data_IF_626945849580
#
_entry.id   IF_626945849580
#
_cell.length_a   1.000
_cell.length_b   1.000
_cell.length_c   1.000
_cell.angle_alpha   90.00
_cell.angle_beta   90.00
_cell.angle_gamma   90.00
#
_symmetry.space_group_name_H-M   'P 1'
#
loop_
_entity.id
_entity.type
_entity.pdbx_description
1 polymer ?
#
# COMPACT_ATOMS: atom_id res chain seq x y z
N UNK A 1 25.32 -28.50 14.05
CA UNK A 1 24.97 -27.25 12.52
C UNK A 1 23.75 -26.81 12.57
N UNK A 2 22.58 -26.76 13.18
CA UNK A 2 21.58 -26.53 13.67
C UNK A 2 21.28 -25.31 14.36
N UNK A 3 22.60 -25.14 15.13
CA UNK A 3 22.68 -23.68 15.82
C UNK A 3 22.53 -22.55 15.14
N UNK A 4 23.58 -22.74 13.75
CA UNK A 4 23.68 -21.30 12.69
C UNK A 4 22.26 -21.29 12.09
N UNK A 5 21.80 -22.04 12.18
CA UNK A 5 19.99 -21.81 11.28
C UNK A 5 19.27 -21.14 11.99
N UNK A 6 19.06 -20.89 13.46
CA UNK A 6 18.33 -20.23 14.11
C UNK A 6 19.01 -18.63 13.90
N UNK A 7 20.20 -18.33 14.24
CA UNK A 7 20.78 -16.71 14.42
C UNK A 7 20.12 -16.25 13.05
N UNK A 8 20.63 -17.21 11.56
CA UNK A 8 19.66 -16.48 10.55
C UNK A 8 18.42 -16.27 10.18
N UNK A 9 17.42 -16.96 10.44
CA UNK A 9 16.46 -17.22 10.73
C UNK A 9 15.35 -15.96 11.54
N UNK A 10 16.24 -15.63 12.55
CA UNK A 10 16.06 -14.81 13.23
C UNK A 10 16.14 -13.10 13.36
N UNK A 11 17.17 -13.28 12.31
CA UNK A 11 17.75 -11.52 11.53
C UNK A 11 16.92 -11.49 10.31
N UNK A 12 16.58 -13.02 9.57
CA UNK A 12 15.84 -12.58 8.47
C UNK A 12 14.24 -11.84 8.85
N UNK A 13 13.71 -12.52 10.03
CA UNK A 13 12.33 -12.76 10.46
C UNK A 13 12.20 -10.95 11.44
N UNK A 14 13.65 -10.15 11.63
CA UNK A 14 13.81 -9.12 12.20
C UNK A 14 13.31 -8.00 11.40
N UNK A 15 14.41 -8.37 9.85
CA UNK A 15 14.01 -7.21 8.97
C UNK A 15 13.12 -7.15 8.23
N UNK A 16 12.57 -8.44 8.09
CA UNK A 16 11.04 -8.34 7.70
C UNK A 16 9.97 -7.69 8.60
N UNK A 17 10.25 -7.53 9.77
CA UNK A 17 9.20 -7.10 11.15
C UNK A 17 9.34 -5.80 10.53
N UNK A 18 10.69 -5.07 10.57
CA UNK A 18 11.25 -3.96 10.51
C UNK A 18 10.65 -3.06 9.63
N UNK A 19 10.56 -3.84 8.32
CA UNK A 19 9.90 -3.23 6.52
C UNK A 19 8.71 -3.41 6.98
N UNK A 20 7.90 -4.19 7.63
CA UNK A 20 6.15 -3.96 7.77
C UNK A 20 5.96 -3.30 8.68
N UNK A 21 6.97 -2.67 9.63
CA UNK A 21 6.82 -1.74 10.88
C UNK A 21 6.90 -0.09 10.10
N UNK A 22 8.08 0.04 9.40
CA UNK A 22 7.79 1.31 8.77
C UNK A 22 6.88 1.47 7.72
N UNK A 23 6.64 0.53 6.95
CA UNK A 23 5.45 0.55 6.31
C UNK A 23 3.94 1.05 6.85
N UNK A 24 3.30 0.25 8.09
CA UNK A 24 2.79 1.04 8.90
C UNK A 24 2.81 2.38 9.40
N UNK A 25 3.93 2.86 9.64
CA UNK A 25 4.12 4.69 9.93
C UNK A 25 3.80 5.27 8.58
N UNK A 26 4.51 4.30 7.44
CA UNK A 26 4.29 4.99 6.23
C UNK A 26 2.80 5.48 5.60
N UNK A 27 1.95 4.29 6.15
CA UNK A 27 0.34 4.17 5.85
C UNK A 27 0.09 5.06 6.59
N UNK A 28 -0.36 5.30 7.78
CA UNK A 28 -0.59 6.11 8.95
C UNK A 28 -0.31 7.26 8.82
N UNK A 29 0.99 8.20 8.25
CA UNK A 29 1.17 9.68 7.95
C UNK A 29 1.09 9.53 6.56
N UNK A 30 0.68 9.18 5.55
CA UNK A 30 0.04 9.33 4.24
C UNK A 30 -1.28 9.66 4.61
N UNK A 31 -2.47 8.52 5.86
CA UNK A 31 -3.38 8.88 5.82
C UNK A 31 -3.73 10.51 6.39
N UNK A 32 -3.07 10.99 7.32
CA UNK A 32 -2.97 12.04 8.40
C UNK A 32 -2.64 12.93 7.04
N UNK A 33 -2.09 13.02 5.99
CA UNK A 33 -1.92 14.23 5.41
C UNK A 33 -2.85 14.54 4.23
N UNK A 34 -3.80 13.46 3.69
CA UNK A 34 -4.51 13.38 3.06
C UNK A 34 -5.90 13.90 4.12
N UNK A 35 -5.98 13.57 4.94
CA UNK A 35 -6.77 13.94 6.29
C UNK A 35 -7.34 15.83 6.42
N UNK A 36 -5.53 16.22 6.75
CA UNK A 36 -5.34 17.49 6.74
C UNK A 36 -5.74 18.58 5.90
N UNK A 37 -5.72 17.61 4.61
CA UNK A 37 -5.79 18.85 3.21
C UNK A 37 -7.89 19.28 2.85
N UNK A 38 -8.21 18.21 3.48
CA UNK A 38 -9.79 18.23 3.09
C UNK A 38 -11.05 18.15 4.17
N UNK A 39 -11.77 18.88 3.86
CA UNK A 39 -12.79 18.92 5.08
C UNK A 39 -13.82 18.15 4.80
N UNK A 40 -14.07 17.22 4.11
CA UNK A 40 -14.54 16.39 3.87
C UNK A 40 -14.25 14.80 3.93
N UNK A 41 -14.63 14.08 4.95
CA UNK A 41 -14.00 13.07 5.57
C UNK A 41 -14.13 12.01 3.96
N UNK A 42 -15.29 11.90 3.44
CA UNK A 42 -15.52 10.91 2.45
C UNK A 42 -14.89 11.12 0.94
N UNK A 43 -14.34 11.87 0.86
CA UNK A 43 -13.40 12.52 -0.49
C UNK A 43 -12.05 12.47 -0.19
N UNK A 44 -11.72 12.51 1.28
CA UNK A 44 -10.16 11.99 1.56
C UNK A 44 -9.93 10.67 1.90
N UNK A 45 -11.08 9.33 2.28
CA UNK A 45 -11.22 8.14 2.06
C UNK A 45 -10.99 7.99 0.46
N UNK A 46 -11.76 8.12 -0.23
CA UNK A 46 -11.79 7.87 -1.78
C UNK A 46 -10.60 7.94 -2.40
N UNK A 47 -10.24 9.70 -2.31
CA UNK A 47 -8.75 9.53 -2.87
C UNK A 47 -7.85 8.54 -1.91
N UNK A 48 -7.48 8.36 -0.96
CA UNK A 48 -6.22 7.74 -0.13
C UNK A 48 -6.59 6.65 -0.48
N UNK A 49 -7.40 6.00 -1.15
CA UNK A 49 -7.69 4.42 -1.30
C UNK A 49 -7.25 4.29 -3.00
N UNK A 50 -7.97 5.35 -3.73
CA UNK A 50 -7.31 5.41 -4.70
C UNK A 50 -5.92 5.37 -5.21
N UNK A 51 -5.36 6.18 -4.50
CA UNK A 51 -3.93 6.87 -4.40
C UNK A 51 -3.30 5.29 -3.86
N UNK A 52 -3.71 4.53 -2.70
CA UNK A 52 -3.14 3.26 -2.47
C UNK A 52 -3.29 2.30 -3.67
N UNK A 53 -4.35 2.32 -4.20
CA UNK A 53 -4.12 1.05 -5.67
C UNK A 53 -4.07 1.37 -6.90
N UNK A 54 -3.38 2.85 -6.96
CA UNK A 54 -2.35 3.31 -8.11
C UNK A 54 -0.67 3.26 -7.33
N UNK A 55 -0.55 3.14 -5.93
CA UNK A 55 0.86 2.58 -5.65
C UNK A 55 0.71 1.20 -6.01
N UNK A 56 0.12 0.32 -5.45
CA UNK A 56 -0.04 -1.07 -5.45
C UNK A 56 0.42 -1.56 -6.88
N UNK A 57 -0.23 -0.80 -7.69
CA UNK A 57 -0.07 -1.37 -9.52
C UNK A 57 1.06 -1.09 -10.27
N UNK A 58 2.05 0.31 -9.25
CA UNK A 58 3.06 0.35 -10.08
C UNK A 58 3.92 -0.19 -8.89
N UNK A 59 3.95 -1.15 -8.16
CA UNK A 59 5.06 -1.75 -6.98
C UNK A 59 6.09 -2.49 -7.95
N UNK A 60 5.85 -2.87 -9.59
CA UNK A 60 7.04 -3.28 -9.78
C UNK A 60 6.74 -4.80 -10.11
N UNK A 61 5.54 -5.56 -9.55
CA UNK A 61 5.77 -7.00 -9.61
C UNK A 61 5.37 -7.93 -10.91
N UNK A 62 4.06 -6.93 -11.89
CA UNK A 62 3.44 -7.27 -12.58
C UNK A 62 4.12 -6.54 -14.18
N UNK A 63 5.08 -5.94 -13.80
CA UNK A 63 6.13 -5.46 -15.12
C UNK A 63 7.43 -5.06 -14.62
N UNK A 64 8.56 -5.81 -15.25
CA UNK A 64 9.85 -5.21 -15.10
C UNK A 64 10.01 -4.17 -15.95
N UNK A 65 11.09 -3.21 -15.27
CA UNK A 65 11.08 -1.77 -15.70
C UNK A 65 11.40 -1.74 -17.55
N UNK A 66 11.93 -2.77 -17.84
CA UNK A 66 13.02 -2.71 -19.50
C UNK A 66 11.83 -2.76 -20.55
N UNK A 67 10.62 -2.35 -20.37
CA UNK A 67 9.08 -2.52 -21.28
C UNK A 67 8.89 -1.60 -21.52
N UNK A 68 9.05 -0.23 -20.76
CA UNK A 68 8.06 0.97 -20.62
C UNK A 68 8.80 1.90 -20.98
N UNK A 69 8.40 3.27 -21.70
CA UNK A 69 8.53 4.73 -21.98
C UNK A 69 9.42 5.09 -20.38
N UNK A 70 10.51 5.58 -21.01
CA UNK A 70 11.35 6.68 -19.79
C UNK A 70 10.42 7.51 -18.76
N UNK A 71 9.25 8.08 -18.71
CA UNK A 71 8.66 8.55 -17.96
C UNK A 71 8.19 7.33 -16.65
N UNK A 72 7.91 6.31 -17.14
CA UNK A 72 7.28 5.42 -16.14
C UNK A 72 8.50 4.99 -15.16
N UNK A 73 9.62 4.89 -15.40
CA UNK A 73 11.06 4.67 -14.64
C UNK A 73 10.73 5.97 -12.99
N UNK A 74 10.31 6.96 -13.36
CA UNK A 74 10.25 8.05 -12.56
C UNK A 74 8.85 7.57 -11.97
N UNK A 75 7.84 7.25 -12.38
CA UNK A 75 6.85 7.40 -11.27
C UNK A 75 7.05 5.90 -10.79
N UNK A 76 7.67 4.82 -11.20
CA UNK A 76 8.26 3.22 -10.24
C UNK A 76 9.15 3.90 -9.46
N UNK A 77 10.22 4.85 -9.43
CA UNK A 77 10.99 5.32 -8.60
C UNK A 77 10.20 6.21 -7.28
N UNK A 78 9.39 6.60 -7.66
CA UNK A 78 8.67 7.52 -7.26
C UNK A 78 7.58 7.50 -5.89
N UNK A 79 6.93 5.54 -6.39
CA UNK A 79 6.70 4.11 -5.44
C UNK A 79 7.09 3.79 -4.69
N UNK A 80 6.71 4.34 -2.64
CA UNK A 80 7.59 3.94 -2.11
C UNK A 80 7.16 2.18 -1.73
N UNK A 81 6.04 1.71 -2.30
CA UNK A 81 5.59 0.01 -2.52
C UNK A 81 6.79 -0.38 -3.19
N UNK A 82 7.59 0.52 -4.14
CA UNK A 82 9.02 -0.73 -5.01
C UNK A 82 10.03 -0.66 -3.94
N UNK A 83 10.51 0.16 -3.07
CA UNK A 83 11.09 -0.17 -2.30
C UNK A 83 10.80 -0.70 -1.15
N UNK A 84 9.60 -1.16 -0.25
CA UNK A 84 8.83 -1.86 -0.08
C UNK A 84 9.20 -3.32 -0.11
N UNK A 85 8.32 -3.62 -1.35
CA UNK A 85 8.59 -4.75 -2.15
C UNK A 85 9.92 -5.49 -2.32
N UNK A 86 11.10 -4.56 -2.92
CA UNK A 86 12.40 -4.60 -3.14
C UNK A 86 12.80 -5.23 -1.46
N UNK A 87 12.63 -4.76 -0.82
CA UNK A 87 13.00 -5.08 0.60
C UNK A 87 12.42 -6.47 0.55
N UNK A 88 11.50 -6.38 1.03
CA UNK A 88 10.21 -7.55 1.56
C UNK A 88 10.77 -9.19 0.65
N UNK A 89 10.53 -9.21 -1.08
CA UNK A 89 11.28 -9.97 -1.35
C UNK A 89 12.82 -10.55 -1.18
N UNK A 90 13.77 -9.11 -1.45
CA UNK A 90 15.27 -9.48 -1.14
C UNK A 90 14.99 -10.34 0.42
N UNK A 91 14.52 -10.35 1.38
CA UNK A 91 15.00 -10.64 3.14
C UNK A 91 13.85 -12.08 2.82
N UNK A 92 12.76 -12.26 1.99
CA UNK A 92 11.64 -13.67 2.12
C UNK A 92 12.63 -14.21 1.15
N UNK A 93 13.85 -14.40 0.36
CA UNK A 93 13.91 -15.18 -0.35
C UNK A 93 15.14 -15.01 -0.57
N UNK A 94 15.98 -14.72 -0.48
CA UNK A 94 17.57 -14.30 -0.39
C UNK A 94 18.08 -15.86 0.35
N UNK A 95 19.31 -16.34 -0.47
CA UNK A 95 20.31 -17.71 0.41
C UNK A 95 19.34 -18.61 -0.21
N UNK A 96 18.39 -19.69 0.00
CA UNK A 96 17.45 -20.25 -0.30
C UNK A 96 17.87 -21.20 -2.00
N UNK A 97 17.95 -22.20 -1.97
CA UNK A 97 18.28 -23.28 -2.67
C UNK A 97 17.25 -23.26 -3.14
N UNK A 98 16.57 -23.42 -5.08
CA UNK A 98 15.37 -24.13 -5.34
C UNK A 98 15.65 -25.43 -5.38
N UNK A 99 14.50 -26.08 -5.64
CA UNK A 99 14.37 -27.54 -5.83
C UNK A 99 12.95 -27.69 -6.74
N UNK A 100 13.30 -27.51 -8.16
CA UNK A 100 11.78 -27.55 -8.84
C UNK A 100 11.11 -28.75 -8.26
N UNK A 101 9.59 -28.50 -8.65
CA UNK A 101 8.39 -29.71 -8.51
C UNK A 101 8.55 -30.49 -9.98
N UNK A 102 7.93 -31.52 -10.10
CA UNK A 102 7.34 -32.11 -11.03
C UNK A 102 7.03 -31.65 -12.09
N UNK A 103 6.17 -30.48 -11.76
CA UNK A 103 5.08 -29.41 -13.08
C UNK A 103 6.34 -28.34 -13.02
N UNK A 104 7.54 -27.75 -12.97
CA UNK A 104 8.18 -26.63 -13.32
C UNK A 104 9.53 -27.90 -13.94
N UNK A 105 9.69 -28.88 -13.89
CA UNK A 105 10.65 -29.53 -14.98
C UNK A 105 10.61 -29.43 -16.14
N UNK A 106 11.12 -28.23 -17.06
CA UNK A 106 11.38 -28.39 -18.36
C UNK A 106 11.92 -29.87 -19.18
N UNK A 107 11.14 -30.89 -19.84
CA UNK A 107 11.09 -31.85 -20.50
C UNK A 107 11.99 -31.72 -22.00
N UNK A 108 12.85 -32.05 -22.14
CA UNK A 108 12.74 -32.16 -23.62
C UNK A 108 13.93 -33.11 -24.38
N UNK A 109 14.72 -33.16 -25.48
CA UNK A 109 15.27 -34.06 -26.14
C UNK A 109 16.45 -33.92 -26.89
N UNK A 110 17.44 -33.99 -26.61
CA UNK A 110 19.02 -33.67 -27.22
C UNK A 110 19.35 -34.08 -28.58
N UNK A 111 19.25 -32.59 -29.72
CA UNK A 111 18.81 -33.09 -31.46
C UNK A 111 19.70 -33.89 -31.54
N UNK A 112 21.26 -33.54 -30.67
CA UNK A 112 22.40 -34.28 -31.19
C UNK A 112 22.87 -35.61 -31.05
N UNK A 113 21.75 -36.09 -30.05
CA UNK A 113 22.23 -37.66 -29.45
C UNK A 113 23.47 -37.37 -28.26
N UNK A 114 23.69 -36.59 -28.00
CA UNK A 114 24.49 -36.11 -26.93
C UNK A 114 24.22 -36.33 -25.67
N UNK A 115 24.91 -36.25 -24.76
CA UNK A 115 24.26 -36.20 -22.92
C UNK A 115 23.74 -34.75 -23.01
N UNK A 116 22.38 -35.27 -22.07
CA UNK A 116 21.95 -33.87 -21.96
C UNK A 116 22.94 -32.96 -21.15
N UNK A 117 23.87 -33.09 -20.39
CA UNK A 117 24.92 -32.18 -19.45
C UNK A 117 25.64 -31.59 -20.83
N UNK A 118 26.15 -32.11 -21.89
CA UNK A 118 27.27 -31.92 -22.97
C UNK A 118 25.95 -31.08 -23.67
N UNK A 119 24.88 -30.97 -23.95
CA UNK A 119 23.86 -30.15 -24.70
C UNK A 119 23.41 -28.68 -24.54
N UNK A 120 23.29 -29.35 -22.93
CA UNK A 120 23.08 -27.64 -22.11
C UNK A 120 23.95 -27.22 -21.37
N UNK A 121 25.29 -27.04 -21.62
CA UNK A 121 27.15 -26.63 -20.79
C UNK A 121 26.98 -25.42 -21.36
N UNK A 122 26.69 -24.99 -22.56
CA UNK A 122 27.04 -23.38 -22.97
C UNK A 122 25.54 -22.71 -22.44
N UNK A 123 24.42 -23.44 -22.32
CA UNK A 123 23.08 -22.28 -21.97
C UNK A 123 22.87 -22.71 -20.56
N UNK A 124 23.50 -23.29 -19.68
CA UNK A 124 23.35 -23.47 -17.75
C UNK A 124 24.59 -22.08 -17.45
N UNK A 125 25.61 -22.09 -18.61
CA UNK A 125 26.56 -20.96 -18.43
C UNK A 125 26.09 -19.89 -18.34
N UNK A 126 24.84 -19.29 -19.35
CA UNK A 126 24.49 -18.23 -19.54
C UNK A 126 22.97 -17.88 -18.85
N UNK A 127 22.20 -18.70 -18.90
CA UNK A 127 20.88 -18.53 -17.99
C UNK A 127 20.59 -19.49 -16.42
N UNK A 128 22.12 -20.12 -16.52
CA UNK A 128 22.01 -20.77 -15.11
C UNK A 128 20.58 -22.01 -14.85
N UNK A 129 20.18 -22.42 -13.66
CA UNK A 129 19.66 -23.61 -13.44
C UNK A 129 20.53 -24.98 -13.30
N UNK A 130 19.75 -25.92 -13.48
CA UNK A 130 20.31 -27.18 -13.19
C UNK A 130 19.69 -28.51 -14.04
N UNK A 131 20.37 -29.47 -14.29
CA UNK A 131 19.73 -30.66 -14.75
C UNK A 131 19.84 -31.83 -13.43
N UNK A 132 18.58 -32.85 -13.62
CA UNK A 132 18.52 -33.84 -12.72
C UNK A 132 19.34 -34.74 -13.35
N UNK A 133 19.30 -35.11 -14.67
CA UNK A 133 19.47 -35.89 -15.44
C UNK A 133 20.84 -35.89 -16.36
N UNK A 134 21.88 -35.01 -15.98
CA UNK A 134 23.09 -34.85 -16.84
C UNK A 134 23.18 -35.61 -17.64
N UNK A 135 23.59 -37.07 -17.78
CA UNK A 135 24.18 -38.49 -18.43
C UNK A 135 22.94 -38.67 -19.21
N UNK A 136 21.77 -38.40 -19.15
CA UNK A 136 20.51 -39.47 -19.95
C UNK A 136 20.94 -38.48 -21.37
N UNK A 137 20.78 -39.09 -22.40
CA UNK A 137 20.59 -39.29 -23.72
C UNK A 137 19.31 -39.07 -24.35
N UNK A 138 18.17 -39.24 -23.84
CA UNK A 138 16.53 -39.01 -24.00
C UNK A 138 15.81 -38.32 -22.92
N UNK A 139 14.77 -37.68 -22.58
CA UNK A 139 14.38 -37.37 -21.70
C UNK A 139 14.85 -36.26 -20.86
N UNK A 140 15.45 -35.09 -21.25
CA UNK A 140 16.19 -34.41 -20.69
C UNK A 140 15.51 -33.43 -19.35
N UNK A 141 15.83 -33.40 -17.87
CA UNK A 141 14.87 -33.03 -17.04
C UNK A 141 15.88 -31.76 -16.55
N UNK A 142 15.29 -30.54 -16.74
CA UNK A 142 15.98 -29.35 -16.43
C UNK A 142 15.06 -28.26 -15.31
N UNK A 143 15.55 -27.76 -14.63
CA UNK A 143 14.96 -26.60 -13.59
C UNK A 143 16.10 -25.43 -14.34
N UNK A 144 14.93 -24.25 -14.11
CA UNK A 144 15.49 -22.84 -14.72
C UNK A 144 15.81 -22.02 -13.67
N UNK A 145 15.87 -22.86 -12.14
CA UNK A 145 15.88 -21.96 -11.33
C UNK A 145 17.31 -22.66 -10.24
N UNK A 146 18.20 -21.88 -9.95
CA UNK A 146 19.46 -22.79 -9.00
C UNK A 146 18.85 -21.93 -7.31
N UNK A 147 18.95 -21.09 -7.50
CA UNK A 147 18.99 -20.35 -6.35
C UNK A 147 18.46 -19.39 -5.92
N UNK A 148 17.22 -18.94 -5.56
CA UNK A 148 16.39 -17.59 -5.54
C UNK A 148 17.19 -16.48 -5.86
N UNK A 149 18.72 -16.62 -5.03
CA UNK A 149 19.32 -15.35 -6.01
C UNK A 149 19.16 -15.00 -7.57
N UNK A 150 19.10 -15.89 -8.17
CA UNK A 150 19.19 -15.87 -9.67
C UNK A 150 17.43 -14.78 -10.05
N UNK A 151 16.55 -15.42 -9.20
CA UNK A 151 15.01 -14.95 -9.18
C UNK A 151 15.48 -13.30 -8.83
N UNK A 152 15.96 -13.30 -7.53
CA UNK A 152 16.12 -11.78 -7.45
C UNK A 152 16.89 -10.35 -8.06
N UNK A 153 18.16 -11.24 -8.64
CA UNK A 153 18.74 -10.66 -9.50
C UNK A 153 18.77 -10.18 -10.74
N UNK A 154 17.26 -11.38 -11.45
CA UNK A 154 16.24 -11.12 -12.52
C UNK A 154 15.47 -9.78 -12.72
N UNK A 155 14.92 -9.53 -11.03
CA UNK A 155 13.90 -8.83 -10.90
C UNK A 155 14.43 -7.48 -10.48
N UNK A 156 16.03 -7.04 -10.77
CA UNK A 156 16.82 -6.28 -10.26
C UNK A 156 16.72 -5.98 -8.81
N UNK A 157 16.27 -6.69 -7.42
CA UNK A 157 16.81 -6.98 -6.53
C UNK A 157 17.69 -7.64 -5.68
N UNK A 158 17.85 -7.24 -4.50
CA UNK A 158 18.99 -7.56 -3.78
C UNK A 158 19.45 -7.64 -2.28
N UNK A 159 19.69 -8.69 -1.35
CA UNK A 159 20.04 -8.44 -0.43
C UNK A 159 20.50 -7.93 0.09
N UNK A 160 22.05 -6.96 -0.33
CA UNK A 160 22.53 -6.00 0.01
C UNK A 160 21.35 -4.65 -0.66
N UNK A 161 20.53 -4.44 -0.95
CA UNK A 161 19.76 -3.50 -0.60
C UNK A 161 18.94 -3.27 0.15
N UNK A 162 18.62 -4.15 1.27
CA UNK A 162 17.59 -3.84 2.52
C UNK A 162 17.33 -2.90 3.13
N UNK A 163 19.07 -2.81 3.61
CA UNK A 163 18.95 -1.43 4.38
C UNK A 163 19.13 0.53 3.91
N UNK A 164 19.39 0.05 2.39
CA UNK A 164 19.01 1.28 1.64
C UNK A 164 17.67 1.70 1.49
N UNK A 165 16.85 0.76 1.08
CA UNK A 165 15.54 0.57 0.81
C UNK A 165 14.55 0.87 2.75
N UNK A 166 15.52 0.55 3.35
CA UNK A 166 14.79 0.91 5.19
C UNK A 166 14.94 2.51 4.96
N UNK A 167 16.25 2.49 4.70
CA UNK A 167 16.62 4.65 4.96
C UNK A 167 15.51 5.40 4.13
N UNK A 168 15.58 4.64 2.85
CA UNK A 168 14.32 5.37 1.47
C UNK A 168 12.86 5.35 2.14
N UNK A 169 12.97 4.27 2.74
CA UNK A 169 10.64 4.38 3.30
C UNK A 169 11.23 5.26 4.63
N UNK A 170 11.94 5.98 5.63
CA UNK A 170 12.32 6.86 6.48
C UNK A 170 12.02 7.70 6.06
N UNK A 171 12.73 8.19 4.83
CA UNK A 171 12.74 9.75 3.83
C UNK A 171 11.39 9.72 3.47
N UNK A 172 10.55 8.91 3.23
CA UNK A 172 9.06 9.16 2.76
C UNK A 172 8.60 9.92 4.15
N UNK A 173 8.67 9.18 5.28
CA UNK A 173 7.53 8.91 6.25
C UNK A 173 7.81 9.97 7.23
N UNK A 174 9.26 10.40 6.94
CA UNK A 174 9.32 12.13 7.10
C UNK A 174 8.86 12.84 6.13
N UNK A 175 9.24 13.14 4.97
CA UNK A 175 8.16 14.02 4.07
C UNK A 175 6.96 14.08 4.27
N UNK A 176 5.79 12.93 4.76
CA UNK A 176 4.60 12.88 4.74
C UNK A 176 4.61 13.73 6.03
N UNK A 177 5.34 13.57 7.29
CA UNK A 177 5.21 14.34 8.51
C UNK A 177 5.37 15.74 7.97
N UNK A 178 6.39 16.40 8.05
CA UNK A 178 6.73 17.41 7.25
C UNK A 178 5.71 18.15 6.31
N UNK A 179 4.90 17.79 5.48
CA UNK A 179 4.03 17.97 4.60
C UNK A 179 2.47 17.78 5.50
N UNK A 180 2.23 16.78 6.49
CA UNK A 180 1.01 17.19 7.20
C UNK A 180 0.97 18.27 7.77
N UNK A 181 2.44 18.89 8.41
CA UNK A 181 2.63 19.54 9.48
C UNK A 181 2.44 21.47 8.49
N UNK A 182 2.65 21.36 7.29
CA UNK A 182 2.97 22.25 6.65
C UNK A 182 1.32 23.01 5.99
N UNK A 183 0.53 21.65 5.53
CA UNK A 183 -0.27 21.79 5.06
C UNK A 183 -1.59 22.51 6.35
N UNK A 184 -1.12 21.62 7.55
CA UNK A 184 -1.66 22.18 8.98
C UNK A 184 -1.67 23.92 9.38
N UNK A 185 -0.33 24.03 9.08
CA UNK A 185 -0.45 25.55 9.18
C UNK A 185 -0.75 26.66 8.25
N UNK A 186 -0.47 25.62 6.75
CA UNK A 186 -1.48 26.73 5.57
C UNK A 186 -2.67 26.99 6.09
N UNK A 187 -3.44 26.18 6.67
CA UNK A 187 -5.00 26.18 6.83
C UNK A 187 -5.25 26.50 8.13
N UNK A 188 -4.70 25.94 9.08
CA UNK A 188 -4.81 26.55 10.69
C UNK A 188 -4.02 27.58 10.99
N UNK A 189 -3.32 28.07 10.46
CA UNK A 189 -2.42 29.66 10.64
C UNK A 189 -3.00 30.57 10.25
N UNK A 190 -3.93 31.46 10.54
CA UNK A 190 -4.85 32.79 9.74
C UNK A 190 -3.11 33.50 9.37
N UNK A 191 -2.72 33.83 8.59
CA UNK A 191 -1.66 34.80 8.00
C UNK A 191 -2.51 36.11 8.23
N UNK A 192 -2.79 36.55 8.85
CA UNK A 192 -3.24 38.52 9.42
C UNK A 192 -2.12 39.09 8.85
N UNK A 193 -2.31 39.21 7.63
CA UNK A 193 -1.02 40.08 6.75
C UNK A 193 -2.27 41.26 7.13
N UNK A 194 -1.51 42.32 7.48
CA UNK A 194 -1.81 43.61 7.93
C UNK A 194 -1.57 44.54 6.66
N UNK A 195 -2.82 43.84 5.91
CA UNK A 195 -3.50 45.25 5.27
C UNK A 195 -4.56 45.68 5.77
N UNK A 196 -4.83 47.32 5.61
CA UNK A 196 -5.30 48.09 5.72
C UNK A 196 -6.93 47.95 5.82
N UNK A 197 -7.54 48.38 6.92
CA UNK A 197 -9.33 47.73 6.76
C UNK A 197 -10.03 49.05 5.77
N UNK A 198 -10.42 48.85 4.90
CA UNK A 198 -11.62 49.68 4.48
C UNK A 198 -12.45 48.90 3.28
N UNK A 199 -13.95 49.03 2.97
CA UNK A 199 -14.33 48.42 1.98
C UNK A 199 -15.14 47.45 2.08
N UNK A 200 -16.53 47.42 3.17
CA UNK A 200 -17.69 46.89 2.82
C UNK A 200 -17.67 46.36 1.55
N UNK A 201 -18.45 44.97 1.63
CA UNK A 201 -19.10 44.33 0.14
C UNK A 201 -20.80 44.06 1.03
N UNK A 202 -21.63 44.91 1.21
CA UNK A 202 -22.92 44.65 0.77
C UNK A 202 -23.60 44.72 -0.86
N UNK A 203 -24.63 43.20 -0.80
CA UNK A 203 -25.27 43.15 -2.04
C UNK A 203 -26.24 42.40 -1.95
N UNK A 204 -27.63 43.36 -1.69
CA UNK A 204 -28.76 43.00 -1.69
C UNK A 204 -30.24 42.73 -2.52
N UNK A 205 -30.68 42.17 -2.99
CA UNK A 205 -31.90 42.20 -3.87
C UNK A 205 -32.45 40.72 -3.67
N UNK A 206 -33.79 40.40 -3.47
CA UNK A 206 -34.96 40.88 -3.25
C UNK A 206 -35.56 41.63 -5.48
N UNK A 207 -36.95 41.35 -5.15
CA UNK A 207 -38.05 40.94 -4.30
C UNK A 207 -39.31 40.67 -5.45
N UNK A 208 -40.25 39.61 -4.67
CA UNK A 208 -41.95 40.22 -5.61
C UNK A 208 -42.25 39.08 -6.35
N UNK A 209 -43.45 39.14 -6.60
CA UNK A 209 -44.75 38.67 -6.13
C UNK A 209 -45.39 37.65 -6.88
N UNK A 210 -46.65 36.94 -6.90
CA UNK A 210 -47.84 37.05 -5.84
C UNK A 210 -48.61 35.86 -5.85
N UNK A 211 -49.96 35.93 -5.52
CA UNK A 211 -50.83 36.40 -5.11
C UNK A 211 -52.21 35.59 -4.11
N UNK A 212 -53.00 36.30 -3.29
CA UNK A 212 -54.07 35.32 -2.87
C UNK A 212 -54.23 34.39 -2.52
N UNK A 213 -54.98 33.56 -0.81
CA UNK A 213 -56.23 34.69 -0.34
C UNK A 213 -56.13 33.91 0.89
N UNK A 214 -56.81 34.29 2.05
CA UNK A 214 -56.83 34.70 3.63
C UNK A 214 -58.28 33.78 3.59
N UNK A 215 -58.13 33.36 5.24
CA UNK A 215 -57.51 33.76 6.47
C UNK A 215 -57.48 32.60 7.45
N UNK A 216 -56.80 32.22 8.48
CA UNK A 216 -56.45 33.12 9.86
C UNK A 216 -56.26 32.16 10.73
N UNK A 217 -55.24 32.97 11.57
CA UNK A 217 -55.07 32.63 13.16
C UNK A 217 -53.99 33.03 13.56
N UNK A 218 -53.21 33.97 14.18
CA UNK A 218 -52.63 33.79 15.62
C UNK A 218 -51.83 32.56 16.66
N UNK A 219 -50.34 33.40 16.76
CA UNK A 219 -49.65 34.04 17.25
C UNK A 219 -48.23 33.68 18.01
N UNK A 220 -47.13 34.96 17.68
CA UNK A 220 -45.88 35.03 18.19
C UNK A 220 -45.10 33.80 18.42
N UNK A 221 -43.64 34.27 18.62
CA UNK A 221 -41.90 33.56 18.50
C UNK A 221 -41.54 34.34 19.33
N UNK A 222 -41.03 34.33 19.97
CA UNK A 222 -39.30 34.56 20.56
C UNK A 222 -38.62 33.56 21.09
N UNK A 223 -36.83 33.96 20.77
CA UNK A 223 -36.03 32.78 20.65
C UNK A 223 -35.33 33.41 21.81
N UNK A 224 -34.38 32.84 22.78
CA UNK A 224 -32.87 33.41 23.36
C UNK A 224 -32.14 32.25 23.63
N UNK A 225 -30.66 32.41 23.38
CA UNK A 225 -29.92 31.70 24.01
C UNK A 225 -29.33 30.33 23.32
N UNK A 226 -28.73 30.04 22.60
CA UNK A 226 -27.87 28.99 22.98
C UNK A 226 -26.39 29.25 24.06
N UNK A 227 -26.32 28.23 24.57
CA UNK A 227 -25.18 28.35 25.73
C UNK A 227 -24.33 26.91 25.56
N UNK A 228 -23.35 26.66 25.47
CA UNK A 228 -21.73 26.04 25.14
C UNK A 228 -21.85 24.74 25.93
N UNK A 229 -21.44 23.89 25.39
CA UNK A 229 -20.43 22.64 26.02
C UNK A 229 -21.14 21.58 26.83
N UNK A 230 -20.40 20.14 26.77
CA UNK A 230 -20.84 19.16 27.39
C UNK A 230 -20.47 17.59 26.69
N UNK A 231 -19.04 17.32 26.81
CA UNK A 231 -19.19 16.07 26.00
C UNK A 231 -18.80 15.08 27.53
N UNK A 232 -19.41 13.90 28.19
CA UNK A 232 -19.30 13.26 28.65
C UNK A 232 -20.28 12.07 29.32
N UNK A 233 -20.04 10.78 29.10
CA UNK A 233 -20.72 9.26 29.40
C UNK A 233 -21.35 9.37 30.94
N UNK A 234 -22.49 8.78 31.08
CA UNK A 234 -22.33 7.68 31.66
C UNK A 234 -23.34 6.57 31.39
N UNK A 235 -23.51 5.08 30.79
CA UNK A 235 -24.09 4.39 31.75
C UNK A 235 -25.56 4.14 32.23
N UNK A 236 -26.15 3.30 32.72
CA UNK A 236 -27.16 2.08 32.20
C UNK A 236 -27.77 2.58 32.59
N UNK A 237 -29.03 1.11 31.85
CA UNK A 237 -30.33 0.23 32.57
C UNK A 237 -31.06 0.76 33.28
N UNK A 238 -32.36 -0.31 33.46
CA UNK A 238 -33.89 -0.32 33.02
C UNK A 238 -35.34 0.00 32.27
N UNK A 239 -35.18 -0.83 31.64
CA UNK A 239 -36.15 -1.34 30.82
C UNK A 239 -36.58 -2.83 30.28
N UNK A 240 -37.02 -3.97 31.43
CA UNK A 240 -37.48 -4.89 30.76
C UNK A 240 -38.70 -4.58 30.31
N UNK A 241 -38.98 -5.47 29.12
CA UNK A 241 -40.21 -6.95 29.13
C UNK A 241 -39.80 -7.44 28.08
N UNK A 242 -40.53 -8.57 28.08
CA UNK A 242 -39.59 -9.89 26.99
C UNK A 242 -40.34 -9.90 25.80
N UNK A 243 -39.43 -10.23 25.30
CA UNK A 243 -39.53 -11.59 23.76
C UNK A 243 -39.18 -12.92 24.36
N UNK A 244 -41.02 -13.52 23.83
CA UNK A 244 -40.24 -14.95 23.33
C UNK A 244 -39.96 -15.31 22.45
N UNK A 245 -39.39 -16.70 22.28
CA UNK A 245 -37.92 -17.00 20.77
C UNK A 245 -39.10 -17.29 19.59
N UNK A 246 -38.57 -16.72 18.65
CA UNK A 246 -38.55 -17.68 17.26
C UNK A 246 -37.76 -17.56 16.65
N UNK A 247 -37.15 -18.56 16.11
CA UNK A 247 -35.88 -19.18 15.87
C UNK A 247 -35.75 -19.70 13.89
N UNK A 248 -36.26 -18.62 13.61
CA UNK A 248 -36.12 -19.57 11.98
C UNK A 248 -34.95 -19.60 11.13
N UNK A 249 -34.57 -21.01 10.52
CA UNK A 249 -33.23 -21.11 10.16
C UNK A 249 -33.97 -20.78 8.26
N UNK A 250 -33.12 -20.45 7.76
CA UNK A 250 -33.33 -19.87 6.75
C UNK A 250 -32.13 -20.51 5.45
N UNK A 251 -32.56 -21.77 4.85
CA UNK A 251 -31.93 -22.95 4.12
C UNK A 251 -32.32 -22.38 2.47
N UNK A 252 -31.40 -21.75 1.52
CA UNK A 252 -31.34 -22.04 0.21
C UNK A 252 -30.07 -21.27 -0.22
#
# INVERSE_FOLDING_TARGET
MEHLSGDHHISENGVMLLLIWVYLIYASTFGYMVQVGLELTEMAGNLSNAAFLLSLLFCGIISAPTTLPQVWDIVWRLSPFSYLVDGMLSVGLADVPVKCSQYEFLHFEPVTGSSCGSYMASYLHQAGGYLTNPSAKSRCVYCPLKDSNDFLARAGMSYTNRWRNFCIMWTYVSFNVFMTLFIYWLVRVPKSWKGKPNGDVECSSGSKDKHASEPSGVSHSERSFVKVSGYKEDSPQSRKHGWSEEIELVPM
#
